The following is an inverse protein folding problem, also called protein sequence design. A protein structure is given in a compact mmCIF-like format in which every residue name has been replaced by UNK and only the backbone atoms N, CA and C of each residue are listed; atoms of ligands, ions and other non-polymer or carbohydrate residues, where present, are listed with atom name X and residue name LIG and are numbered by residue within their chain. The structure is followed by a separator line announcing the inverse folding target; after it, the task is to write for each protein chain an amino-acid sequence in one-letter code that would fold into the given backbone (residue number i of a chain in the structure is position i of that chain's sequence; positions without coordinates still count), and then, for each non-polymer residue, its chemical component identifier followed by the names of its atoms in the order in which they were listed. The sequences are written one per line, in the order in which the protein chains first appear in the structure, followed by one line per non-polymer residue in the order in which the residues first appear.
data_IF_074429331456
#
_entry.id   IF_074429331456
#
_cell.length_a   1.000
_cell.length_b   1.000
_cell.length_c   1.000
_cell.angle_alpha   90.00
_cell.angle_beta   90.00
_cell.angle_gamma   90.00
#
_symmetry.space_group_name_H-M   'P 1'
#
loop_
_entity.id
_entity.type
_entity.pdbx_description
1 polymer ?
#
# COMPACT_ATOMS: atom_id res chain seq x y z
N UNK A 1 -14.23 17.84 16.64
CA UNK A 1 -15.08 16.74 15.54
C UNK A 1 -13.84 16.64 14.26
N UNK A 2 -12.83 16.52 14.42
CA UNK A 2 -12.62 17.35 13.06
C UNK A 2 -11.02 15.64 12.58
N UNK A 3 -11.76 14.90 13.03
CA UNK A 3 -10.43 13.61 12.27
C UNK A 3 -11.36 12.76 11.34
N UNK A 4 -12.88 12.79 11.82
CA UNK A 4 -13.71 11.99 10.53
C UNK A 4 -13.10 12.43 8.73
N UNK A 5 -12.60 14.01 8.55
CA UNK A 5 -12.92 14.67 7.24
C UNK A 5 -11.34 14.30 7.14
N UNK A 6 -10.58 13.97 7.68
CA UNK A 6 -8.81 13.47 7.58
C UNK A 6 -8.29 11.55 7.29
N UNK A 7 -9.31 10.86 8.13
CA UNK A 7 -9.03 9.82 8.54
C UNK A 7 -10.34 9.10 8.26
N UNK A 8 -10.34 7.63 7.73
CA UNK A 8 -11.35 6.61 7.81
C UNK A 8 -11.97 6.47 8.77
N UNK A 9 -13.07 6.46 9.00
CA UNK A 9 -14.10 5.85 10.11
C UNK A 9 -13.09 4.97 11.50
N UNK A 10 -12.40 5.31 12.54
CA UNK A 10 -11.55 4.12 13.41
C UNK A 10 -10.25 4.07 13.24
N UNK A 11 -9.59 4.74 12.17
CA UNK A 11 -7.96 4.35 11.91
C UNK A 11 -7.20 5.05 11.67
N UNK A 12 -6.14 4.86 11.23
CA UNK A 12 -4.91 5.98 10.32
C UNK A 12 -5.14 6.15 9.32
N UNK A 13 -5.64 5.58 8.30
CA UNK A 13 -5.61 5.35 7.16
C UNK A 13 -6.52 6.81 6.60
N UNK A 14 -5.82 7.84 6.03
CA UNK A 14 -6.09 9.09 5.25
C UNK A 14 -7.00 8.58 3.79
N UNK A 15 -7.95 9.58 3.83
CA UNK A 15 -9.08 9.48 3.03
C UNK A 15 -7.95 9.86 1.44
N UNK A 16 -8.49 9.84 0.16
CA UNK A 16 -8.29 10.15 -0.60
C UNK A 16 -7.09 11.35 -1.15
N UNK A 17 -8.50 12.87 -0.58
CA UNK A 17 -8.04 13.89 -0.30
C UNK A 17 -7.40 14.22 0.47
N UNK A 18 -7.42 13.71 1.64
CA UNK A 18 -6.31 13.80 2.94
C UNK A 18 -4.56 12.95 2.28
N UNK A 19 -4.62 12.32 2.02
CA UNK A 19 -3.71 11.65 1.53
C UNK A 19 -2.63 12.77 0.65
N UNK A 20 -3.38 13.28 -0.64
CA UNK A 20 -2.92 14.15 -1.78
C UNK A 20 -2.39 15.09 -0.81
N UNK A 21 -3.13 15.79 -0.11
CA UNK A 21 -2.50 17.04 0.71
C UNK A 21 -1.39 16.44 1.10
N UNK A 22 -1.45 16.08 2.17
CA UNK A 22 -0.10 15.40 3.36
C UNK A 22 1.13 14.74 2.59
N UNK A 23 1.17 14.20 1.55
CA UNK A 23 1.94 13.50 0.04
C UNK A 23 2.79 14.96 -0.02
N UNK A 24 1.80 15.85 -0.79
CA UNK A 24 2.64 17.12 -1.43
C UNK A 24 3.20 18.03 -0.05
N UNK A 25 2.86 17.96 1.10
CA UNK A 25 3.49 18.80 1.88
C UNK A 25 4.52 18.11 2.80
N UNK A 26 4.39 16.57 2.39
CA UNK A 26 5.59 16.00 3.06
C UNK A 26 6.83 15.55 2.11
N UNK A 27 6.49 16.03 0.80
CA UNK A 27 7.51 16.18 -0.22
C UNK A 27 7.84 17.68 -0.45
N UNK A 28 7.65 18.64 -0.06
CA UNK A 28 7.94 19.95 0.14
C UNK A 28 8.81 19.73 1.60
N UNK A 29 8.89 19.05 2.66
CA UNK A 29 8.94 19.12 3.99
C UNK A 29 10.76 18.14 3.34
N UNK A 30 10.67 17.13 2.58
CA UNK A 30 11.98 15.97 2.33
C UNK A 30 12.51 17.33 1.33
N UNK A 31 12.15 17.87 0.45
CA UNK A 31 13.21 18.46 -0.52
C UNK A 31 13.66 19.81 0.59
N UNK A 32 12.99 20.20 1.27
CA UNK A 32 13.88 21.30 1.84
C UNK A 32 14.45 20.67 3.19
N UNK A 33 14.57 19.87 3.46
CA UNK A 33 15.50 19.19 4.32
C UNK A 33 16.87 18.29 3.68
N UNK A 34 16.32 17.86 2.19
CA UNK A 34 17.26 17.55 1.44
C UNK A 34 17.28 15.78 1.65
N UNK A 35 16.09 15.29 2.44
CA UNK A 35 15.84 13.76 2.68
C UNK A 35 14.93 12.95 1.55
N UNK A 36 15.10 12.00 1.91
CA UNK A 36 14.40 10.88 1.10
C UNK A 36 13.34 10.89 1.41
N UNK A 37 11.64 10.46 0.34
CA UNK A 37 10.65 10.12 0.55
C UNK A 37 10.58 8.51 -0.48
N UNK A 38 10.08 7.67 -0.04
CA UNK A 38 8.92 6.94 -0.41
C UNK A 38 8.15 6.00 -0.36
N UNK A 39 7.34 6.47 -1.86
CA UNK A 39 5.89 6.39 -1.54
C UNK A 39 5.49 4.95 -2.59
N UNK A 40 4.88 3.62 -2.11
CA UNK A 40 4.31 2.45 -1.56
C UNK A 40 3.37 2.59 -2.38
N UNK A 41 2.98 1.47 -3.46
CA UNK A 41 1.41 1.73 -3.75
C UNK A 41 1.25 0.03 -3.22
N UNK A 42 0.25 -0.67 -2.65
CA UNK A 42 -0.40 -1.58 -2.64
C UNK A 42 -1.72 -1.85 -3.92
N UNK A 43 -1.89 -2.50 -4.51
CA UNK A 43 -3.12 -2.51 -5.17
C UNK A 43 -3.44 -4.30 -4.79
N UNK A 44 -4.99 -4.42 -4.12
CA UNK A 44 -5.29 -5.84 -3.47
C UNK A 44 -6.35 -6.00 -4.83
N UNK A 45 -6.36 -7.03 -5.57
CA UNK A 45 -7.44 -7.21 -6.24
C UNK A 45 -7.69 -8.78 -6.22
N UNK A 46 -8.97 -9.55 -6.40
CA UNK A 46 -9.73 -10.51 -6.50
C UNK A 46 -10.18 -11.20 -7.78
N UNK A 47 -10.52 -12.78 -7.79
CA UNK A 47 -11.02 -12.41 -9.43
C UNK A 47 -12.36 -13.29 -8.89
N UNK A 48 -12.91 -12.78 -9.68
CA UNK A 48 -14.66 -12.50 -9.63
C UNK A 48 -15.42 -12.63 -10.80
N UNK A 49 -16.42 -14.12 -10.95
CA UNK A 49 -16.44 -14.55 -12.63
C UNK A 49 -15.92 -14.44 -13.71
N UNK A 50 -14.72 -14.43 -13.31
CA UNK A 50 -13.45 -14.55 -14.51
C UNK A 50 -12.88 -13.22 -14.85
N UNK A 51 -12.97 -12.34 -13.70
CA UNK A 51 -12.86 -10.76 -14.09
C UNK A 51 -12.07 -10.70 -12.56
N UNK A 52 -10.71 -9.65 -13.12
CA UNK A 52 -10.41 -9.02 -12.24
C UNK A 52 -11.28 -7.68 -11.43
N UNK A 53 -11.15 -7.77 -10.27
CA UNK A 53 -11.92 -6.80 -9.42
C UNK A 53 -11.15 -6.47 -8.76
N UNK A 54 -10.85 -4.74 -8.03
CA UNK A 54 -10.09 -4.36 -6.69
C UNK A 54 -11.08 -5.25 -5.52
N UNK A 55 -10.23 -5.58 -4.53
CA UNK A 55 -10.75 -5.85 -3.73
C UNK A 55 -11.46 -5.04 -2.71
N UNK A 56 -12.87 -5.53 -2.12
CA UNK A 56 -13.94 -4.41 -1.31
C UNK A 56 -12.76 -3.75 -0.18
N UNK A 57 -13.86 -2.61 0.36
CA UNK A 57 -13.29 -1.85 1.30
C UNK A 57 -13.34 -2.35 2.68
N UNK A 58 -13.28 -3.77 3.18
CA UNK A 58 -13.24 -4.36 4.15
C UNK A 58 -12.30 -5.14 4.29
N UNK A 59 -11.70 -5.54 2.97
CA UNK A 59 -10.77 -6.50 2.54
C UNK A 59 -9.26 -5.63 2.65
N UNK A 60 -9.52 -4.22 1.88
CA UNK A 60 -8.58 -2.90 1.79
C UNK A 60 -8.35 -2.74 3.67
N UNK A 61 -9.36 -2.32 4.03
CA UNK A 61 -9.14 -2.16 5.46
C UNK A 61 -8.06 -3.02 6.26
N UNK A 62 -8.33 -4.73 6.49
CA UNK A 62 -7.83 -4.85 6.21
C UNK A 62 -6.19 -5.58 6.49
N UNK A 63 -5.93 -4.91 4.95
CA UNK A 63 -4.43 -5.10 4.50
C UNK A 63 -3.99 -3.75 5.14
N UNK A 64 -4.72 -2.64 5.89
CA UNK A 64 -4.18 -1.52 5.74
C UNK A 64 -3.79 -1.89 7.59
N UNK A 65 -4.73 -2.13 8.28
CA UNK A 65 -4.21 -2.25 9.59
C UNK A 65 -2.48 -3.44 9.89
N UNK A 66 -2.99 -4.85 8.68
CA UNK A 66 -1.50 -5.14 8.79
C UNK A 66 -0.53 -4.76 8.18
N UNK A 67 -0.37 -3.66 7.35
CA UNK A 67 0.24 -2.71 6.80
C UNK A 67 0.88 -1.40 8.04
N UNK A 68 0.04 -1.31 8.63
CA UNK A 68 0.08 0.32 9.84
C UNK A 68 1.12 -0.98 10.91
N UNK A 69 1.01 -2.27 11.37
CA UNK A 69 1.75 -2.75 12.59
C UNK A 69 2.86 -2.91 12.01
N UNK A 70 3.52 -2.62 11.17
CA UNK A 70 4.70 -2.52 10.64
C UNK A 70 5.54 -1.50 10.65
N UNK A 71 4.62 -0.69 10.43
CA UNK A 71 5.37 0.62 9.60
C UNK A 71 5.12 1.76 11.32
N UNK A 72 6.40 2.57 10.82
CA UNK A 72 6.52 3.57 12.21
C UNK A 72 5.35 4.80 12.12
N UNK A 73 5.51 5.26 13.78
CA UNK A 73 3.98 6.41 13.58
C UNK A 73 4.19 7.55 12.81
N UNK A 74 5.58 7.83 12.58
CA UNK A 74 5.44 8.93 11.27
C UNK A 74 5.47 8.39 10.02
N UNK A 75 4.80 7.44 9.37
CA UNK A 75 4.88 7.01 8.29
C UNK A 75 3.35 7.00 7.53
N UNK A 76 2.97 7.01 6.36
CA UNK A 76 1.50 8.05 6.21
C UNK A 76 0.93 6.93 5.48
N UNK A 77 -0.29 6.23 6.12
CA UNK A 77 -1.06 5.07 5.18
C UNK A 77 -2.29 5.88 4.89
N UNK A 78 -3.14 5.85 3.21
CA UNK A 78 -4.21 6.35 2.74
C UNK A 78 -4.19 5.85 1.78
N UNK A 79 -5.75 6.07 1.10
CA UNK A 79 -6.22 5.69 0.10
C UNK A 79 -5.56 6.49 -1.10
N UNK A 80 -5.25 5.81 -2.48
CA UNK A 80 -4.98 6.75 -3.59
C UNK A 80 -6.55 6.76 -4.47
N UNK A 81 -6.31 8.35 -4.93
CA UNK A 81 -8.18 8.34 -5.69
C UNK A 81 -7.72 6.94 -6.87
N UNK A 82 -7.72 6.02 -6.85
CA UNK A 82 -7.85 5.16 -7.76
C UNK A 82 -8.79 3.60 -6.77
N UNK A 83 -8.26 3.76 -5.65
CA UNK A 83 -9.11 2.92 -4.37
C UNK A 83 -7.82 2.18 -3.73
N UNK A 84 -6.51 2.01 -4.13
CA UNK A 84 -5.36 1.26 -4.00
C UNK A 84 -4.97 1.53 -2.70
N UNK A 85 -4.13 1.25 -1.79
CA UNK A 85 -3.56 1.43 -0.62
C UNK A 85 -2.37 2.27 -0.96
N UNK A 86 -2.19 3.39 -0.67
CA UNK A 86 -0.74 4.29 -0.50
C UNK A 86 0.42 4.27 0.80
N UNK A 87 1.34 3.75 0.80
CA UNK A 87 2.36 4.03 2.41
C UNK A 87 3.27 4.94 2.21
N UNK A 88 4.12 5.89 2.55
CA UNK A 88 4.68 6.93 2.81
C UNK A 88 5.62 6.63 3.31
N UNK A 89 7.08 5.89 3.19
CA UNK A 89 8.30 6.05 4.17
C UNK A 89 9.00 7.37 4.31
N UNK A 90 8.45 7.93 5.52
CA UNK A 90 9.31 9.07 5.21
C UNK A 90 10.98 8.81 5.96
N UNK A 91 12.04 9.73 5.36
CA UNK A 91 13.03 9.88 5.52
C UNK A 91 14.09 8.59 5.21
N UNK A 92 13.65 7.62 4.17
CA UNK A 92 13.86 6.41 3.84
C UNK A 92 14.17 6.26 1.90
N UNK A 93 15.03 6.25 1.93
CA UNK A 93 15.21 6.02 0.32
C UNK A 93 14.91 4.49 -0.23
N UNK A 94 15.21 4.44 -1.62
CA UNK A 94 14.66 3.44 -2.01
C UNK A 94 14.88 2.21 -1.39
N UNK A 95 16.83 2.02 -0.79
CA UNK A 95 16.90 0.34 -0.55
C UNK A 95 16.98 0.32 0.89
N UNK A 96 16.18 1.26 1.54
CA UNK A 96 16.17 1.58 3.47
C UNK A 96 14.64 1.09 3.31
N UNK A 97 13.57 1.53 2.18
CA UNK A 97 12.27 0.95 2.07
C UNK A 97 12.13 -0.25 1.33
N UNK A 98 12.95 -1.21 0.81
CA UNK A 98 13.10 -2.47 -0.18
C UNK A 98 12.38 -3.50 1.76
N UNK A 99 13.61 -3.31 2.57
CA UNK A 99 13.18 -4.16 3.59
C UNK A 99 11.82 -3.95 3.82
N UNK A 100 11.23 -2.48 4.46
CA UNK A 100 9.95 -2.62 4.66
C UNK A 100 9.08 -2.99 4.38
N UNK A 101 8.97 -2.88 2.55
CA UNK A 101 8.30 -3.59 1.85
C UNK A 101 8.21 -5.04 1.82
N UNK A 102 9.83 -5.35 2.01
CA UNK A 102 9.59 -7.08 2.07
C UNK A 102 8.99 -7.61 3.34
N UNK A 103 8.99 -6.91 4.76
CA UNK A 103 8.22 -7.19 5.80
C UNK A 103 6.68 -6.95 5.62
N UNK A 104 6.67 -6.03 5.30
CA UNK A 104 4.94 -5.90 5.13
C UNK A 104 4.68 -6.93 3.60
N UNK A 105 5.06 -7.58 2.86
CA UNK A 105 4.37 -8.06 1.79
C UNK A 105 4.87 -9.54 2.64
N UNK A 106 5.76 -10.43 3.14
CA UNK A 106 5.81 -11.36 4.30
C UNK A 106 4.56 -10.89 5.34
N UNK A 107 3.81 -10.37 5.78
CA UNK A 107 3.08 -10.09 6.76
C UNK A 107 1.80 -10.35 6.06
N UNK A 108 1.55 -9.63 5.20
CA UNK A 108 0.09 -9.90 4.18
C UNK A 108 0.46 -11.35 3.74
N UNK A 109 1.70 -11.84 3.19
CA UNK A 109 1.17 -13.63 2.64
C UNK A 109 1.29 -14.66 4.06
N UNK A 110 1.43 -13.70 4.95
CA UNK A 110 1.16 -15.08 5.99
C UNK A 110 -0.28 -14.63 6.88
N UNK A 111 -1.04 -13.94 6.16
CA UNK A 111 -2.15 -13.77 6.43
C UNK A 111 -3.66 -14.32 5.77
N UNK A 112 -4.19 -14.67 6.33
CA UNK A 112 -5.66 -15.55 5.54
C UNK A 112 -6.73 -15.01 4.92
N UNK A 113 -6.57 -14.46 4.30
CA UNK A 113 -7.85 -13.69 3.89
C UNK A 113 -8.68 -14.70 3.71
N UNK A 114 -9.96 -14.25 4.24
CA UNK A 114 -11.56 -15.12 3.90
C UNK A 114 -11.62 -15.39 2.25
N UNK A 115 -10.98 -14.69 1.41
CA UNK A 115 -10.99 -14.38 -0.05
C UNK A 115 -9.47 -14.75 -0.64
N UNK A 116 -9.26 -15.26 -2.16
CA UNK A 116 -8.29 -15.67 -2.69
C UNK A 116 -7.59 -13.94 -2.87
N UNK A 117 -6.61 -13.63 -2.68
CA UNK A 117 -6.23 -12.20 -2.95
C UNK A 117 -4.86 -11.90 -3.93
N UNK A 118 -5.25 -11.11 -4.97
CA UNK A 118 -3.55 -11.05 -5.92
C UNK A 118 -3.46 -9.31 -5.25
N UNK A 119 -2.09 -9.48 -4.73
CA UNK A 119 -1.82 -8.23 -4.42
C UNK A 119 -0.07 -8.12 -5.04
N UNK A 120 -0.36 -6.65 -5.90
CA UNK A 120 0.53 -6.14 -7.00
C UNK A 120 1.29 -4.71 -5.46
N UNK A 121 2.31 -4.88 -5.77
CA UNK A 121 3.02 -3.95 -4.52
C UNK A 121 4.24 -3.22 -5.59
N UNK A 122 3.96 -2.11 -5.75
CA UNK A 122 4.92 -0.99 -6.91
C UNK A 122 5.86 0.18 -5.55
N UNK A 123 6.70 0.40 -5.78
CA UNK A 123 7.39 1.95 -4.85
C UNK A 123 8.15 3.08 -5.95
N UNK A 124 8.22 3.91 -5.68
CA UNK A 124 8.86 4.75 -6.06
C UNK A 124 9.39 5.92 -5.42
N UNK A 125 10.39 6.33 -5.37
CA UNK A 125 11.24 7.15 -4.45
C UNK A 125 11.79 8.82 -5.02
N UNK A 126 11.97 9.59 -4.70
CA UNK A 126 12.07 10.93 -4.10
C UNK A 126 13.37 11.28 -3.44
N UNK A 127 14.60 11.93 -4.40
CA UNK A 127 14.63 12.35 -5.51
C UNK A 127 14.76 11.34 -6.70
N UNK A 128 15.27 10.20 -6.54
CA UNK A 128 15.79 9.11 -7.05
C UNK A 128 15.16 8.71 -8.51
N UNK A 129 13.67 8.58 -8.69
CA UNK A 129 12.95 8.54 -9.25
C UNK A 129 11.47 8.94 -9.73
N UNK A 130 11.73 11.03 -9.04
CA UNK A 130 10.68 11.43 -9.36
C UNK A 130 11.46 12.76 -8.32
N UNK A 131 10.58 13.43 -8.68
CA UNK A 131 10.65 15.22 -8.37
C UNK A 131 9.43 15.75 -7.63
N UNK A 132 8.57 15.47 -8.04
CA UNK A 132 7.00 15.82 -7.82
C UNK A 132 6.08 14.90 -7.16
N UNK A 133 5.22 15.01 -6.78
CA UNK A 133 4.07 13.91 -5.90
C UNK A 133 3.42 13.28 -7.02
N UNK A 134 3.13 13.82 -8.35
CA UNK A 134 2.76 13.32 -9.58
C UNK A 134 3.22 12.16 -10.36
N UNK A 135 4.87 12.81 -10.39
CA UNK A 135 5.89 11.93 -11.01
C UNK A 135 5.92 10.85 -10.25
N UNK A 136 5.58 10.77 -8.95
CA UNK A 136 6.01 10.13 -7.73
C UNK A 136 5.18 9.09 -7.81
N UNK A 137 4.15 9.38 -7.75
CA UNK A 137 2.59 8.14 -8.10
C UNK A 137 2.90 7.45 -9.34
N UNK A 138 2.82 8.08 -10.43
CA UNK A 138 2.82 7.79 -12.00
C UNK A 138 4.10 6.49 -11.35
N UNK A 139 5.43 6.72 -11.28
CA UNK A 139 6.80 5.98 -11.17
C UNK A 139 5.89 4.98 -10.05
N UNK A 140 5.62 5.03 -8.80
CA UNK A 140 5.14 4.06 -7.82
C UNK A 140 4.04 2.98 -8.29
N UNK A 141 3.12 3.39 -9.24
CA UNK A 141 2.40 2.32 -9.70
C UNK A 141 2.77 1.71 -11.30
N UNK A 142 3.52 2.43 -11.76
CA UNK A 142 4.23 1.80 -13.25
C UNK A 142 5.35 0.73 -13.33
N UNK A 143 5.72 0.46 -11.57
CA UNK A 143 6.65 -0.30 -11.39
C UNK A 143 6.34 -1.23 -10.40
N UNK A 144 5.89 -2.14 -10.58
CA UNK A 144 5.57 -3.08 -9.74
C UNK A 144 6.69 -4.01 -9.19
N UNK A 145 6.85 -3.81 -7.78
CA UNK A 145 8.18 -4.58 -7.23
C UNK A 145 7.85 -6.14 -7.12
N UNK A 146 6.58 -6.26 -6.67
CA UNK A 146 5.64 -7.44 -6.13
C UNK A 146 4.68 -7.95 -6.96
N UNK A 147 4.53 -8.81 -7.03
CA UNK A 147 2.76 -9.48 -7.85
C UNK A 147 2.56 -10.78 -7.06
N UNK A 148 2.38 -10.84 -6.21
CA UNK A 148 1.57 -12.39 -5.24
C UNK A 148 0.16 -12.40 -5.34
N UNK A 149 -0.06 -13.83 -5.37
CA UNK A 149 -1.15 -14.66 -5.20
C UNK A 149 -1.66 -15.18 -4.25
N UNK A 150 -2.36 -14.51 -3.05
CA UNK A 150 -2.55 -16.03 -2.18
C UNK A 150 -4.15 -15.80 -2.53
N UNK A 151 -4.68 -17.13 -1.69
CA UNK A 151 -5.51 -18.18 -1.73
C UNK A 151 -5.57 -19.62 -0.88
N UNK A 152 -6.74 -20.04 -0.36
CA UNK A 152 -6.28 -20.86 0.65
C UNK A 152 -6.22 -22.15 -0.30
N UNK A 153 -5.22 -23.12 -0.34
CA UNK A 153 -4.97 -24.24 -0.82
C UNK A 153 -6.30 -25.02 -0.18
N UNK A 154 -7.49 -24.96 -0.85
CA UNK A 154 -8.29 -26.54 -0.92
C UNK A 154 -6.95 -27.39 -1.51
N UNK A 155 -6.48 -27.93 -0.52
CA UNK A 155 -6.44 -29.78 -0.76
C UNK A 155 -7.45 -30.59 -1.16
N UNK A 156 -7.05 -30.67 -2.51
CA UNK A 156 -8.44 -31.84 -2.83
C UNK A 156 -7.58 -33.15 -2.55
N UNK A 157 -7.72 -33.67 -1.46
CA UNK A 157 -7.46 -35.10 -0.78
C UNK A 157 -8.77 -35.48 -1.39
N UNK A 158 -9.05 -35.70 -2.66
CA UNK A 158 -9.51 -36.81 -3.39
C UNK A 158 -9.21 -37.86 -4.04
N UNK A 159 -8.71 -38.67 -2.78
CA UNK A 159 -8.53 -40.41 -3.43
C UNK A 159 -9.07 -41.10 -3.06
N UNK A 160 -9.15 -41.89 -4.83
CA UNK A 160 -9.54 -42.99 -4.88
C UNK A 160 -10.14 -44.16 -4.03
N UNK A 161 -11.94 -44.14 -4.41
CA UNK A 161 -12.43 -45.44 -4.49
C UNK A 161 -12.14 -46.29 -6.14
#
# INVERSE_FOLDING_TARGET
MASSAFYEEGGRLLTPGAFEFVLDSELKRAVRSQNFLTLVTVEASREWEGMVVTADEGTLHEVAEIIGREVRDTDLLGHTATGALALVLLDADFEHSTRVIDRVVSRIENYEFPTALRIAVGAACYPTHAVDADSLKRQAMSRPIVNWRGGSHTSSSAEKN
#
